data_IF_197607759532
#
_entry.id   IF_197607759532
#
_cell.length_a   1.000
_cell.length_b   1.000
_cell.length_c   1.000
_cell.angle_alpha   90.00
_cell.angle_beta   90.00
_cell.angle_gamma   90.00
#
_symmetry.space_group_name_H-M   'P 1'
#
loop_
_entity.id
_entity.type
_entity.pdbx_description
1 polymer ?
#
# COMPACT_ATOMS: atom_id res chain seq x y z
N UNK A 1 29.09 -0.42 2.44
CA UNK A 1 28.38 1.07 2.71
C UNK A 1 26.54 0.74 2.50
N UNK A 2 25.83 0.36 3.47
CA UNK A 2 24.50 0.09 3.97
C UNK A 2 23.95 1.57 3.19
N UNK A 3 22.71 1.05 2.22
CA UNK A 3 22.14 2.05 1.85
C UNK A 3 21.41 3.06 2.58
N UNK A 4 20.60 3.72 2.93
CA UNK A 4 19.88 4.45 3.47
C UNK A 4 18.30 4.14 3.22
N UNK A 5 17.40 3.51 3.60
CA UNK A 5 16.35 3.53 2.89
C UNK A 5 15.24 4.94 3.31
N UNK A 6 15.23 5.94 2.47
CA UNK A 6 14.20 6.69 2.56
C UNK A 6 13.01 6.33 3.08
N UNK A 7 11.61 7.14 3.30
CA UNK A 7 10.59 6.95 3.52
C UNK A 7 9.76 6.99 1.97
N UNK A 8 10.23 7.96 1.62
CA UNK A 8 9.83 8.14 0.04
C UNK A 8 10.18 6.71 -0.68
N UNK A 9 11.38 6.34 -0.73
CA UNK A 9 11.69 4.89 -1.39
C UNK A 9 10.75 3.93 -0.81
N UNK A 10 10.87 3.90 0.48
CA UNK A 10 9.48 2.79 1.03
C UNK A 10 8.00 3.22 0.44
N UNK A 11 7.86 4.35 0.32
CA UNK A 11 5.88 4.26 -0.73
C UNK A 11 6.16 4.08 -1.56
N UNK A 12 7.48 4.54 -2.44
CA UNK A 12 7.56 3.98 -3.98
C UNK A 12 7.49 2.28 -3.95
N UNK A 13 7.98 1.53 -3.43
CA UNK A 13 8.54 0.36 -3.49
C UNK A 13 6.90 -0.23 -3.02
N UNK A 14 5.74 0.59 -2.12
CA UNK A 14 4.28 0.33 -1.68
C UNK A 14 3.56 0.66 -3.21
N UNK A 15 4.01 1.30 -3.71
CA UNK A 15 3.14 1.78 -5.23
C UNK A 15 3.85 1.02 -6.24
N UNK A 16 4.72 0.61 -6.06
CA UNK A 16 4.96 -1.03 -6.95
C UNK A 16 4.58 -2.04 -6.95
N UNK A 17 4.25 -2.39 -5.67
CA UNK A 17 3.52 -3.24 -4.92
C UNK A 17 1.89 -3.58 -5.46
N UNK A 18 1.52 -2.20 -5.13
CA UNK A 18 -0.13 -2.03 -5.56
C UNK A 18 -0.19 -2.49 -7.05
N UNK A 19 1.03 -1.89 -8.13
CA UNK A 19 0.50 -2.18 -9.64
C UNK A 19 1.02 -3.25 -9.76
N UNK A 20 2.11 -3.62 -9.31
CA UNK A 20 2.79 -5.29 -10.05
C UNK A 20 2.68 -6.26 -9.43
N UNK A 21 2.00 -6.56 -7.78
CA UNK A 21 1.40 -7.78 -7.31
C UNK A 21 2.91 -8.49 -7.12
N UNK A 22 4.09 -8.17 -7.06
CA UNK A 22 4.87 -9.24 -6.99
C UNK A 22 5.01 -9.81 -5.98
N UNK A 23 4.47 -11.14 -5.59
CA UNK A 23 4.36 -11.38 -4.19
C UNK A 23 5.72 -11.39 -3.37
N UNK A 24 7.13 -11.54 -4.24
CA UNK A 24 8.25 -11.76 -3.58
C UNK A 24 8.49 -10.60 -2.95
N UNK A 25 8.10 -9.53 -3.25
CA UNK A 25 8.12 -7.93 -2.52
C UNK A 25 7.10 -7.67 -1.64
N UNK A 26 6.44 -8.60 -0.54
CA UNK A 26 5.48 -8.19 0.10
C UNK A 26 5.85 -7.73 1.60
N UNK A 27 6.84 -8.75 1.86
CA UNK A 27 7.64 -9.09 2.61
C UNK A 27 8.31 -7.78 2.99
N UNK A 28 8.94 -7.04 1.92
CA UNK A 28 9.79 -6.28 2.11
C UNK A 28 9.15 -4.76 1.94
N UNK A 29 7.59 -4.85 2.32
CA UNK A 29 6.81 -3.17 2.04
C UNK A 29 6.13 -3.49 3.29
N UNK A 30 5.36 -4.83 3.68
CA UNK A 30 4.59 -5.31 4.69
C UNK A 30 5.24 -5.48 5.83
N UNK A 31 5.35 -5.07 6.63
CA UNK A 31 5.16 -6.18 8.09
C UNK A 31 4.91 -7.16 8.44
N UNK A 32 5.20 -8.82 9.04
CA UNK A 32 4.07 -9.45 9.27
C UNK A 32 3.09 -9.62 9.79
N UNK A 33 3.44 -8.29 10.66
CA UNK A 33 2.50 -8.00 11.75
C UNK A 33 1.39 -7.09 11.35
N UNK A 34 1.64 -6.45 10.01
CA UNK A 34 0.44 -5.42 9.31
C UNK A 34 -0.99 -5.70 9.88
N UNK A 35 -1.50 -4.79 10.03
CA UNK A 35 -3.06 -5.02 9.98
C UNK A 35 -3.39 -3.71 8.65
N UNK A 36 -5.11 -4.30 7.84
CA UNK A 36 -5.46 -3.72 7.16
C UNK A 36 -6.69 -3.62 7.33
N UNK A 37 -6.81 -2.17 7.43
CA UNK A 37 -8.78 -2.01 7.33
C UNK A 37 -9.37 -1.58 6.48
N UNK A 38 -10.65 -1.30 5.89
CA UNK A 38 -11.31 -0.52 5.18
C UNK A 38 -12.51 -1.00 5.19
N UNK A 39 -13.55 0.39 4.91
CA UNK A 39 -15.01 -0.49 4.45
C UNK A 39 -15.18 -0.57 3.02
N UNK A 40 -16.26 -1.41 2.97
CA UNK A 40 -16.54 -2.12 1.85
C UNK A 40 -18.31 -2.26 2.23
N UNK A 41 -19.12 -1.30 1.26
CA UNK A 41 -20.30 -1.14 1.19
C UNK A 41 -20.70 -1.22 2.61
N UNK A 42 -20.67 -0.04 3.37
CA UNK A 42 -20.91 -0.06 4.60
C UNK A 42 -20.62 -1.25 5.92
N UNK A 43 -19.48 -2.38 5.50
CA UNK A 43 -18.40 -3.31 6.16
C UNK A 43 -17.46 -2.61 6.25
N UNK A 44 -16.90 -3.02 7.84
CA UNK A 44 -15.30 -3.42 7.84
C UNK A 44 -14.78 -4.18 7.46
N UNK A 45 -13.90 -4.31 6.23
CA UNK A 45 -13.00 -5.34 5.89
C UNK A 45 -11.74 -5.20 7.19
N UNK A 46 -11.41 -6.30 7.63
CA UNK A 46 -10.10 -6.44 8.58
C UNK A 46 -9.53 -7.36 7.71
N UNK A 47 -7.84 -7.32 7.46
CA UNK A 47 -7.44 -8.10 7.46
C UNK A 47 -5.78 -8.33 7.65
N UNK A 48 -5.07 -9.77 8.18
CA UNK A 48 -3.48 -9.50 9.14
C UNK A 48 -2.85 -9.27 7.76
N UNK A 49 -1.52 -9.55 8.01
CA UNK A 49 -0.54 -9.00 6.79
C UNK A 49 -0.80 -10.74 5.41
N UNK A 50 -0.93 -11.63 6.15
CA UNK A 50 -0.80 -12.70 5.85
C UNK A 50 -2.26 -12.93 4.69
N UNK A 51 -3.38 -12.67 5.09
CA UNK A 51 -4.83 -12.19 4.80
C UNK A 51 -4.60 -11.60 3.24
N UNK A 52 -4.20 -10.44 3.82
CA UNK A 52 -4.01 -9.24 2.81
C UNK A 52 -3.10 -9.66 1.21
N UNK A 53 -2.39 -10.51 1.37
CA UNK A 53 -1.17 -11.21 0.83
C UNK A 53 -1.86 -12.28 -0.05
N UNK A 54 -2.78 -13.05 0.80
CA UNK A 54 -3.23 -13.99 -0.34
C UNK A 54 -5.13 -12.98 -1.05
N UNK A 55 -4.97 -11.64 -0.45
CA UNK A 55 -6.00 -11.48 -1.58
C UNK A 55 -4.97 -10.59 -2.55
N UNK A 56 -4.09 -10.49 -2.66
CA UNK A 56 -3.02 -10.20 -3.78
C UNK A 56 -2.82 -11.49 -4.59
N UNK A 57 -2.73 -12.46 -3.88
CA UNK A 57 -2.04 -13.17 -5.28
C UNK A 57 -3.42 -13.57 -5.96
N UNK A 58 -4.61 -13.87 -5.42
CA UNK A 58 -5.80 -14.37 -5.95
C UNK A 58 -6.68 -13.12 -6.93
N UNK A 59 -5.66 -12.17 -7.08
CA UNK A 59 -6.05 -10.57 -8.05
C UNK A 59 -5.33 -10.84 -8.97
N UNK A 60 -5.88 -10.16 -10.06
CA UNK A 60 -4.97 -10.01 -11.58
C UNK A 60 -4.02 -8.75 -11.28
N UNK A 61 -2.57 -8.35 -10.90
CA UNK A 61 -2.67 -7.12 -10.64
C UNK A 61 -3.09 -6.23 -12.17
N UNK A 62 -3.30 -4.73 -11.36
CA UNK A 62 -2.75 -4.11 -12.49
C UNK A 62 -1.99 -4.08 -13.36
N UNK A 63 -0.93 -4.24 -13.42
CA UNK A 63 0.27 -4.47 -14.32
C UNK A 63 -0.45 -5.80 -15.88
N UNK A 64 -1.03 -6.81 -14.91
CA UNK A 64 -0.56 -7.60 -15.66
C UNK A 64 -1.74 -7.61 -16.35
N UNK A 65 -3.12 -6.46 -16.04
CA UNK A 65 -3.97 -6.29 -17.17
C UNK A 65 -3.69 -5.01 -18.04
N UNK A 66 -3.27 -4.71 -17.64
CA UNK A 66 -2.18 -3.04 -18.52
C UNK A 66 -3.02 -1.60 -18.15
N UNK A 67 -3.39 -1.91 -16.70
CA UNK A 67 -4.23 -0.76 -16.51
C UNK A 67 -3.52 0.43 -16.00
N UNK A 68 -4.06 1.78 -16.26
CA UNK A 68 -3.82 2.67 -15.62
C UNK A 68 -2.69 2.75 -14.62
N UNK A 69 -1.79 3.70 -14.47
CA UNK A 69 -0.91 3.84 -13.48
C UNK A 69 -1.24 5.47 -13.02
N UNK A 70 -1.55 5.45 -11.66
CA UNK A 70 -1.89 6.36 -11.04
C UNK A 70 -2.03 6.65 -9.90
N UNK A 71 -1.12 7.53 -9.44
CA UNK A 71 -0.59 7.07 -8.00
C UNK A 71 -0.22 8.50 -7.44
N UNK A 72 -0.17 9.32 -6.17
CA UNK A 72 -0.11 10.43 -5.45
C UNK A 72 0.36 10.27 -3.84
N UNK A 73 1.81 11.04 -3.88
CA UNK A 73 1.83 11.28 -2.26
C UNK A 73 1.32 12.60 -1.79
N UNK A 74 0.73 12.61 -1.04
CA UNK A 74 -0.57 13.96 -0.55
C UNK A 74 0.06 14.38 0.83
N UNK A 75 0.58 13.32 1.87
CA UNK A 75 1.40 14.13 2.53
C UNK A 75 2.38 13.09 3.44
N UNK A 76 3.24 13.73 3.96
CA UNK A 76 4.13 12.68 5.17
C UNK A 76 4.44 13.53 6.30
N UNK A 77 4.14 12.66 6.84
CA UNK A 77 4.52 13.19 8.87
C UNK A 77 5.54 12.32 8.99
N UNK A 78 6.85 12.87 9.66
CA UNK A 78 7.76 11.92 10.02
C UNK A 78 7.63 12.28 11.78
N UNK A 79 7.18 11.41 12.10
CA UNK A 79 6.19 11.90 13.56
C UNK A 79 7.63 11.32 14.43
N UNK A 80 8.82 10.75 14.33
CA UNK A 80 9.99 10.21 15.12
C UNK A 80 10.77 9.55 14.54
N UNK A 81 12.10 9.63 14.88
CA UNK A 81 12.79 8.27 13.74
C UNK A 81 12.40 7.88 13.13
N UNK A 82 11.68 6.77 14.12
CA UNK A 82 11.30 5.31 13.70
C UNK A 82 9.65 4.97 13.50
N UNK A 83 8.94 6.00 13.15
CA UNK A 83 7.47 6.28 12.96
C UNK A 83 7.48 7.64 11.34
N UNK A 84 6.89 7.29 10.23
CA UNK A 84 6.05 7.94 9.85
C UNK A 84 4.60 7.75 9.21
N UNK A 85 4.07 8.90 8.54
CA UNK A 85 2.60 8.07 8.80
C UNK A 85 2.25 9.21 6.85
N UNK A 86 1.75 8.30 6.05
CA UNK A 86 1.97 8.73 4.62
C UNK A 86 0.35 8.85 4.39
N UNK A 87 0.27 9.63 3.40
CA UNK A 87 -1.35 9.98 2.87
C UNK A 87 -0.96 9.96 1.40
N UNK A 88 -1.60 8.69 1.04
CA UNK A 88 -1.34 8.75 -0.69
C UNK A 88 -2.77 8.57 -1.24
N UNK A 89 -2.62 8.91 -3.01
CA UNK A 89 -3.85 8.18 -3.73
C UNK A 89 -2.90 6.76 -4.57
N UNK A 90 -3.68 5.85 -4.62
CA UNK A 90 -3.26 4.65 -5.46
C UNK A 90 -4.64 3.97 -6.36
N UNK A 91 -4.72 4.07 -8.07
CA UNK A 91 -5.43 3.45 -8.20
C UNK A 91 -5.15 2.16 -8.87
N UNK A 92 -6.05 1.16 -8.65
CA UNK A 92 -6.14 -0.17 -8.36
C UNK A 92 -7.08 -1.25 -9.53
N UNK A 93 -6.66 -1.22 -10.61
CA UNK A 93 -7.87 -1.10 -11.85
C UNK A 93 -8.79 0.01 -12.38
N UNK A 94 -9.85 -0.11 -11.47
CA UNK A 94 -11.10 0.53 -11.89
C UNK A 94 -11.32 1.44 -10.61
N UNK A 95 -10.67 1.17 -9.45
CA UNK A 95 -10.41 1.80 -7.95
C UNK A 95 -9.97 2.67 -7.67
N UNK A 96 -9.93 3.92 -7.59
CA UNK A 96 -9.56 5.04 -6.37
C UNK A 96 -9.35 4.95 -5.48
N UNK A 97 -8.25 4.61 -4.76
CA UNK A 97 -8.03 4.66 -2.99
C UNK A 97 -7.55 5.55 -2.48
N UNK A 98 -7.67 6.25 -1.92
CA UNK A 98 -7.12 7.06 -0.67
C UNK A 98 -6.62 6.19 0.88
N UNK A 99 -5.49 6.05 0.69
CA UNK A 99 -4.84 4.89 1.95
C UNK A 99 -4.06 6.24 2.72
N UNK A 100 -4.45 5.10 4.35
CA UNK A 100 -3.39 6.38 5.31
C UNK A 100 -2.60 4.61 5.53
N UNK A 101 -1.39 5.28 6.05
CA UNK A 101 0.04 4.02 5.96
C UNK A 101 0.78 4.49 7.30
N UNK A 102 0.81 3.66 8.24
CA UNK A 102 1.62 3.96 9.38
C UNK A 102 3.12 2.63 9.29
N UNK A 103 4.07 3.53 8.55
CA UNK A 103 5.60 2.63 8.52
C UNK A 103 6.26 2.98 10.10
N UNK A 104 6.77 2.04 10.19
CA UNK A 104 7.98 1.72 11.04
C UNK A 104 9.05 1.04 10.69
N UNK A 105 10.14 2.09 11.20
CA UNK A 105 11.75 1.66 10.68
C UNK A 105 12.57 0.61 11.47
N UNK A 106 12.32 -0.51 11.44
CA UNK A 106 12.83 -1.73 12.02
C UNK A 106 14.29 -2.39 11.21
N UNK A 107 15.50 -2.31 12.22
CA UNK A 107 16.68 -3.00 11.34
C UNK A 107 16.72 -1.84 10.22
N UNK A 108 16.80 -0.33 9.97
CA UNK A 108 17.27 0.46 8.86
C UNK A 108 16.31 0.59 7.31
N UNK A 109 15.35 -0.42 7.99
CA UNK A 109 14.05 -0.58 6.76
C UNK A 109 12.61 -0.30 7.36
N UNK A 110 11.74 0.82 6.12
CA UNK A 110 10.44 1.76 6.45
C UNK A 110 9.79 0.12 5.71
N UNK A 111 8.83 -0.56 6.80
CA UNK A 111 7.60 -1.13 6.22
C UNK A 111 6.36 -0.66 6.80
N UNK A 112 5.40 -1.02 5.96
CA UNK A 112 3.76 -0.65 6.88
C UNK A 112 3.44 -1.82 7.90
N UNK A 113 3.16 -1.19 8.76
CA UNK A 113 2.51 -1.78 9.95
C UNK A 113 1.10 -1.31 10.54
N UNK A 114 0.36 -0.54 9.60
CA UNK A 114 -0.83 -0.68 9.23
C UNK A 114 -1.30 0.14 8.27
N UNK A 115 -2.61 -0.34 7.33
CA UNK A 115 -2.60 0.74 6.73
C UNK A 115 -4.33 0.56 6.57
N UNK A 116 -5.06 1.96 6.30
CA UNK A 116 -6.44 2.07 6.21
C UNK A 116 -6.38 2.83 4.48
N UNK A 117 -7.79 1.38 4.52
CA UNK A 117 -7.95 2.11 3.14
C UNK A 117 -9.36 3.08 2.68
N UNK A 118 -9.61 3.56 2.30
CA UNK A 118 -11.04 4.53 1.55
C UNK A 118 -11.05 4.12 -0.06
N UNK A 119 -12.26 3.89 -0.18
CA UNK A 119 -12.39 3.85 -1.58
C UNK A 119 -13.15 5.03 -2.07
N UNK A 120 -12.25 6.10 -2.79
CA UNK A 120 -12.60 7.67 -2.96
C UNK A 120 -13.09 7.49 -4.33
N UNK A 121 -12.74 6.88 -5.29
CA UNK A 121 -13.89 7.07 -6.76
C UNK A 121 -13.46 5.69 -7.32
N UNK A 122 -14.67 5.50 -8.01
CA UNK A 122 -14.80 4.22 -9.11
C UNK A 122 -15.07 5.02 -10.38
N UNK A 123 -14.05 4.14 -11.08
CA UNK A 123 -13.59 4.73 -12.72
C UNK A 123 -14.56 3.92 -13.59
N UNK A 124 -15.69 4.40 -14.96
CA UNK A 124 -15.76 3.55 -15.60
C UNK A 124 -14.82 2.55 -15.93
N UNK A 125 -15.77 1.60 -16.46
CA UNK A 125 -15.07 0.79 -17.55
C UNK A 125 -14.60 1.01 -18.81
N UNK A 126 -12.76 0.80 -19.14
CA UNK A 126 -12.55 1.32 -20.36
C UNK A 126 -11.70 2.37 -19.89
N UNK A 127 -11.74 3.29 -18.34
CA UNK A 127 -10.64 4.47 -18.13
C UNK A 127 -9.43 3.95 -17.92
#
# INVERSE_FOLDING_TARGET
MDQIQTIASAINAYFDLMYDADDSQFPEVFHGASLIHGLRDGKLTAWSAAEFREVMRNRPSPAAMNAPREQEILSIEHAAPDLAIAKVRVRIGQIGFLDHLTFHRIDGKWRVTSKAFHIARVFPPGS
#
